data_IF_992787604353
#
_entry.id   IF_992787604353
#
_cell.length_a   1.000
_cell.length_b   1.000
_cell.length_c   1.000
_cell.angle_alpha   90.00
_cell.angle_beta   90.00
_cell.angle_gamma   90.00
#
_symmetry.space_group_name_H-M   'P 1'
#
loop_
_entity.id
_entity.type
_entity.pdbx_description
1 polymer ?
#
# COMPACT_ATOMS: atom_id res chain seq x y z
N UNK A 1 6.54 3.26 -21.36
CA UNK A 1 5.66 3.85 -20.28
C UNK A 1 5.93 2.42 -18.90
N UNK A 2 6.07 2.22 -17.59
CA UNK A 2 5.76 1.24 -16.58
C UNK A 2 4.14 1.18 -16.64
N UNK A 3 3.67 0.17 -16.69
CA UNK A 3 2.13 -0.02 -16.01
C UNK A 3 2.27 0.65 -14.27
N UNK A 4 1.26 0.76 -13.97
CA UNK A 4 0.76 1.53 -13.11
C UNK A 4 0.91 -0.36 -12.11
N UNK A 5 -0.37 -0.65 -12.50
CA UNK A 5 -0.68 -1.81 -11.87
C UNK A 5 -0.69 -3.29 -12.86
N UNK A 6 -0.24 -4.30 -11.36
CA UNK A 6 0.24 -5.71 -12.51
C UNK A 6 -0.41 -7.02 -11.43
N UNK A 7 -0.90 -7.74 -12.18
CA UNK A 7 -1.46 -8.85 -11.48
C UNK A 7 -0.68 -9.32 -10.06
N UNK A 8 0.83 -9.15 -9.96
CA UNK A 8 1.30 -9.32 -8.81
C UNK A 8 1.54 -8.34 -8.17
N UNK A 9 0.58 -7.06 -7.71
CA UNK A 9 0.51 -6.20 -7.36
C UNK A 9 -0.99 -6.12 -6.85
N UNK A 10 -1.99 -7.73 -6.60
CA UNK A 10 -3.27 -7.46 -6.51
C UNK A 10 -3.24 -8.53 -5.65
N UNK A 11 -3.64 -8.24 -4.09
CA UNK A 11 -4.50 -9.18 -3.01
C UNK A 11 -5.80 -9.16 -3.21
N UNK A 12 -6.34 -10.57 -3.70
CA UNK A 12 -8.11 -9.89 -3.45
C UNK A 12 -8.34 -10.88 -1.98
N UNK A 13 -7.28 -11.71 -1.40
CA UNK A 13 -7.80 -12.35 -0.39
C UNK A 13 -6.93 -12.04 0.76
N UNK A 14 -6.89 -10.44 0.99
CA UNK A 14 -5.64 -9.98 2.22
C UNK A 14 -5.85 -10.24 3.44
N UNK A 15 -5.43 -11.15 4.19
CA UNK A 15 -5.80 -11.81 5.46
C UNK A 15 -5.53 -10.79 6.80
N UNK A 16 -4.91 -9.21 6.30
CA UNK A 16 -4.48 -8.20 7.37
C UNK A 16 -5.88 -7.58 8.06
N UNK A 17 -5.92 -7.48 9.36
CA UNK A 17 -6.77 -6.86 9.81
C UNK A 17 -6.41 -5.51 10.47
N UNK A 18 -5.56 -5.10 10.65
CA UNK A 18 -5.08 -3.72 10.86
C UNK A 18 -4.52 -2.83 9.11
N UNK A 19 -4.97 -1.95 9.24
CA UNK A 19 -3.84 -0.61 8.41
C UNK A 19 -2.82 -1.13 8.65
N UNK A 20 -1.92 -0.63 9.06
CA UNK A 20 -0.51 -1.04 9.47
C UNK A 20 -0.44 -2.23 8.71
N UNK A 21 -0.95 -3.13 8.79
CA UNK A 21 -0.41 -5.08 8.39
C UNK A 21 -0.90 -4.78 6.92
N UNK A 22 -2.15 -3.74 6.57
CA UNK A 22 -2.76 -3.67 4.95
C UNK A 22 -1.28 -3.50 4.60
N UNK A 23 -1.02 -2.00 4.70
CA UNK A 23 -0.08 -1.61 3.92
C UNK A 23 1.68 -2.03 3.87
N UNK A 24 1.97 -2.83 5.03
CA UNK A 24 2.76 -3.87 4.50
C UNK A 24 2.87 -5.06 3.73
N UNK A 25 1.56 -5.63 3.74
CA UNK A 25 1.46 -6.60 3.58
C UNK A 25 1.54 -5.78 1.73
N UNK A 26 0.93 -5.08 1.36
CA UNK A 26 1.14 -4.73 -0.17
C UNK A 26 2.25 -3.84 -0.65
N UNK A 27 2.98 -2.94 0.56
CA UNK A 27 4.43 -2.42 0.27
C UNK A 27 5.21 -3.87 0.00
N UNK A 28 5.28 -5.10 0.57
CA UNK A 28 6.40 -6.14 0.48
C UNK A 28 5.37 -6.66 -1.01
N UNK A 29 4.37 -6.98 -1.52
CA UNK A 29 4.28 -6.89 -2.91
C UNK A 29 5.52 -5.80 -3.67
N UNK A 30 4.79 -4.71 -3.35
CA UNK A 30 6.11 -3.70 -4.17
C UNK A 30 7.57 -3.62 -4.36
N UNK A 31 8.06 -4.29 -3.35
CA UNK A 31 9.38 -4.36 -2.78
C UNK A 31 9.81 -6.31 -3.71
N UNK A 32 8.74 -6.90 -3.68
CA UNK A 32 8.87 -7.84 -4.80
C UNK A 32 9.11 -7.76 -6.04
N UNK A 33 8.04 -6.95 -6.71
CA UNK A 33 8.21 -6.16 -7.75
C UNK A 33 8.95 -5.15 -7.91
N UNK A 34 10.34 -5.04 -7.35
CA UNK A 34 11.35 -4.04 -7.42
C UNK A 34 10.81 -2.37 -7.21
N UNK A 35 9.37 -2.36 -6.85
CA UNK A 35 9.26 -0.94 -7.06
C UNK A 35 9.43 0.09 -5.99
N UNK A 36 9.70 -0.44 -4.75
CA UNK A 36 10.17 -0.17 -3.56
C UNK A 36 11.34 -0.54 -2.97
N UNK A 37 12.24 0.30 -2.55
CA UNK A 37 14.15 0.00 -2.71
C UNK A 37 13.80 -0.06 -1.20
N UNK A 38 13.28 0.30 -0.25
CA UNK A 38 13.47 0.19 1.60
C UNK A 38 11.80 0.37 1.37
N UNK A 39 11.71 -0.82 2.43
CA UNK A 39 10.27 -1.06 2.67
C UNK A 39 9.68 -0.45 3.96
N UNK A 40 10.56 0.03 5.20
CA UNK A 40 10.34 0.01 6.62
C UNK A 40 10.54 1.47 6.21
N UNK A 41 11.46 2.73 5.09
CA UNK A 41 11.65 4.02 5.09
C UNK A 41 10.36 4.55 3.98
N UNK A 42 9.33 3.21 3.27
CA UNK A 42 8.39 3.50 2.30
C UNK A 42 7.19 3.40 3.45
N UNK A 43 6.79 2.70 4.35
CA UNK A 43 6.32 2.82 5.52
C UNK A 43 6.01 3.96 6.25
N UNK A 44 6.85 4.46 6.73
CA UNK A 44 7.59 5.58 7.37
C UNK A 44 6.88 6.55 6.64
N UNK A 45 6.95 6.85 5.37
CA UNK A 45 6.47 7.66 4.42
C UNK A 45 5.05 7.66 4.38
N UNK A 46 4.61 6.33 4.36
CA UNK A 46 2.97 6.33 3.88
C UNK A 46 1.97 7.32 5.54
N UNK A 47 2.93 6.35 6.84
CA UNK A 47 2.35 6.23 7.67
C UNK A 47 2.68 8.09 8.17
N UNK A 48 3.47 8.95 7.79
CA UNK A 48 3.59 10.53 7.80
C UNK A 48 2.61 10.79 7.43
N UNK A 49 1.97 10.87 5.97
CA UNK A 49 1.28 10.83 5.00
C UNK A 49 -0.20 10.94 5.71
N UNK A 50 -0.60 9.79 6.01
CA UNK A 50 -1.66 9.62 6.89
C UNK A 50 -1.99 9.99 8.09
N UNK A 51 -1.29 10.50 9.08
CA UNK A 51 -0.95 10.89 10.21
C UNK A 51 -1.74 12.37 9.70
N UNK A 52 -1.35 13.20 8.82
CA UNK A 52 -1.85 14.37 8.41
C UNK A 52 -3.50 14.49 7.78
N UNK A 53 -3.40 13.90 7.03
CA UNK A 53 -4.93 13.75 7.20
C UNK A 53 -5.34 12.45 6.05
N UNK A 54 -6.12 11.55 7.41
CA UNK A 54 -6.73 10.04 7.07
C UNK A 54 -7.48 9.98 6.09
N UNK A 55 -6.64 8.83 4.82
CA UNK A 55 -7.20 8.38 3.52
C UNK A 55 -8.52 7.45 3.51
N UNK A 56 -8.65 6.93 4.83
CA UNK A 56 -10.49 6.52 4.88
C UNK A 56 -11.58 7.01 4.46
N UNK A 57 -11.80 6.42 3.53
CA UNK A 57 -12.96 6.71 2.94
C UNK A 57 -14.28 6.31 3.11
N UNK A 58 -15.72 7.12 2.52
CA UNK A 58 -16.75 5.93 3.39
C UNK A 58 -16.98 4.65 2.38
N UNK A 59 -17.90 3.49 2.62
CA UNK A 59 -17.73 2.44 1.83
C UNK A 59 -16.66 1.44 1.97
N UNK A 60 -16.28 1.42 3.01
CA UNK A 60 -14.56 0.35 3.39
C UNK A 60 -13.56 0.63 2.59
N UNK A 61 -13.04 2.27 1.86
CA UNK A 61 -11.86 1.93 1.33
C UNK A 61 -11.17 2.45 1.83
N UNK A 62 -9.52 2.63 1.50
CA UNK A 62 -8.65 3.15 2.18
C UNK A 62 -7.71 3.48 0.94
N UNK A 63 -7.03 4.56 0.62
CA UNK A 63 -6.17 4.90 -0.44
C UNK A 63 -4.87 5.58 0.26
N UNK A 64 -4.31 4.93 1.37
CA UNK A 64 -2.97 5.07 1.93
C UNK A 64 -1.86 5.39 0.66
N UNK A 65 -1.30 6.26 0.47
CA UNK A 65 0.03 7.32 -0.54
C UNK A 65 0.51 7.84 0.08
N UNK A 66 1.46 8.11 -0.24
CA UNK A 66 2.79 9.24 -0.39
C UNK A 66 3.70 9.04 -1.37
N UNK A 67 4.10 10.30 -1.59
CA UNK A 67 5.67 10.56 -2.17
C UNK A 67 6.47 10.37 -1.66
N UNK A 68 7.30 9.12 -1.75
CA UNK A 68 8.44 8.71 -1.17
C UNK A 68 9.60 8.34 -2.17
N UNK A 69 11.30 8.94 -1.82
CA UNK A 69 12.33 8.63 -2.23
C UNK A 69 13.01 7.33 -2.19
N UNK A 70 12.05 6.21 -1.76
CA UNK A 70 12.24 4.72 -1.57
C UNK A 70 11.30 3.66 -2.87
N UNK A 71 11.06 4.77 -3.97
CA UNK A 71 9.73 4.66 -4.90
C UNK A 71 10.47 4.30 -6.09
N UNK A 72 10.95 3.16 -6.89
CA UNK A 72 11.47 3.50 -8.23
C UNK A 72 10.71 3.78 -9.24
N UNK A 73 9.16 3.23 -9.04
CA UNK A 73 8.14 4.30 -10.04
C UNK A 73 7.18 4.32 -9.88
N UNK A 74 6.31 4.86 -10.00
CA UNK A 74 4.80 5.21 -9.78
C UNK A 74 4.18 3.62 -9.96
N UNK A 75 3.55 3.64 -8.81
CA UNK A 75 3.03 1.66 -8.30
C UNK A 75 1.59 1.88 -8.19
N UNK A 76 0.46 1.18 -8.30
CA UNK A 76 -0.46 0.68 -7.33
C UNK A 76 -0.42 -0.36 -6.42
N UNK A 77 -0.57 -0.71 -5.51
CA UNK A 77 -1.01 -2.22 -5.17
C UNK A 77 -2.29 -2.18 -4.80
N UNK A 78 -3.06 -3.21 -4.88
CA UNK A 78 -4.66 -3.37 -4.92
C UNK A 78 -4.87 -4.30 -3.58
N UNK A 79 -5.47 -4.31 -2.62
CA UNK A 79 -5.83 -5.53 -1.39
C UNK A 79 -7.39 -5.15 -1.15
N UNK A 80 -7.95 -6.79 -0.90
CA UNK A 80 -9.37 -6.94 -0.53
C UNK A 80 -9.07 -7.88 0.40
N UNK A 81 -9.98 -7.25 1.83
CA UNK A 81 -10.16 -7.90 2.72
C UNK A 81 -11.77 -8.34 2.23
N UNK A 82 -11.79 -9.50 3.49
CA UNK A 82 -13.12 -10.03 3.18
C UNK A 82 -13.79 -9.90 4.25
N UNK A 83 -12.67 -9.39 5.58
CA UNK A 83 -13.59 -9.08 6.94
C UNK A 83 -13.46 -7.82 7.40
N UNK A 84 -13.09 -7.01 6.24
CA UNK A 84 -12.86 -5.73 6.72
C UNK A 84 -11.47 -5.18 7.51
N UNK A 85 -11.01 -3.85 7.52
CA UNK A 85 -9.71 -3.63 8.25
C UNK A 85 -10.54 -2.59 8.87
N UNK A 86 -9.62 -1.97 10.15
CA UNK A 86 -9.72 -1.12 10.70
C UNK A 86 -8.70 -0.05 11.21
#
# INVERSE_FOLDING_TARGET
MSELITAELVDLDLSATTKDAAARSLAERMVAAHRVTDLDGFLADVAAREAQMPTGLDGGIGIPHCRSEHVNAPTLAFGRSSAGID
#
